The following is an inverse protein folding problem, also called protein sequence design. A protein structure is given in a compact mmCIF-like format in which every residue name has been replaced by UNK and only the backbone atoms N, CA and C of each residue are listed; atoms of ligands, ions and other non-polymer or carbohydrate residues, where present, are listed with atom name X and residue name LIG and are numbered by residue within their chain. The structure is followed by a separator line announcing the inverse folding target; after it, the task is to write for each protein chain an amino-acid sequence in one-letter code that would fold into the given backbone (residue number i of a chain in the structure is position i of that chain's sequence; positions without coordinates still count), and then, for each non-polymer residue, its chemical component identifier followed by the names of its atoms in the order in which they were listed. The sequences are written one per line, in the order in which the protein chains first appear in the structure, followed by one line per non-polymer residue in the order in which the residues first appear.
data_IF_163291219269
#
_entry.id   IF_163291219269
#
_cell.length_a   1.000
_cell.length_b   1.000
_cell.length_c   1.000
_cell.angle_alpha   90.00
_cell.angle_beta   90.00
_cell.angle_gamma   90.00
#
_symmetry.space_group_name_H-M   'P 1'
#
loop_
_entity.id
_entity.type
_entity.pdbx_description
1 polymer ?
#
# COMPACT_ATOMS: atom_id res chain seq x y z
N UNK A 1 25.58 2.56 26.27
CA UNK A 1 26.03 3.08 24.62
C UNK A 1 27.05 2.12 23.92
N UNK A 2 28.48 1.73 24.60
CA UNK A 2 28.97 0.69 23.81
C UNK A 2 28.70 -0.50 23.69
N UNK A 3 27.67 -0.85 25.04
CA UNK A 3 27.42 -2.05 24.38
C UNK A 3 26.19 -2.88 23.60
N UNK A 4 25.60 -1.60 22.98
CA UNK A 4 24.67 -2.61 22.13
C UNK A 4 25.60 -2.38 20.31
N UNK A 5 26.73 -1.38 20.24
CA UNK A 5 27.70 -1.84 19.33
C UNK A 5 28.01 -2.74 19.21
N UNK A 6 28.73 -3.26 19.79
CA UNK A 6 28.88 -4.97 19.66
C UNK A 6 28.20 -6.07 19.37
N UNK A 7 26.73 -5.75 19.48
CA UNK A 7 25.39 -6.38 19.41
C UNK A 7 25.46 -6.87 17.71
N UNK A 8 25.56 -4.94 17.47
CA UNK A 8 25.06 -4.39 15.70
C UNK A 8 26.26 -5.20 14.93
N UNK A 9 27.54 -5.19 15.47
CA UNK A 9 28.79 -5.64 14.73
C UNK A 9 28.66 -7.22 14.86
N UNK A 10 28.25 -8.02 15.52
CA UNK A 10 28.07 -9.36 15.48
C UNK A 10 26.77 -9.76 14.99
N UNK A 11 26.02 -9.19 14.52
CA UNK A 11 24.43 -9.35 13.91
C UNK A 11 24.96 -8.93 11.75
N UNK A 12 26.31 -8.35 11.89
CA UNK A 12 26.88 -8.13 10.39
C UNK A 12 27.95 -8.92 9.68
N UNK A 13 28.41 -9.84 11.11
CA UNK A 13 29.50 -10.56 10.69
C UNK A 13 28.93 -11.77 9.62
N UNK A 14 29.37 -12.34 8.09
CA UNK A 14 28.53 -13.37 7.72
C UNK A 14 29.42 -14.99 8.42
N UNK A 15 28.58 -15.48 9.16
CA UNK A 15 28.82 -16.80 9.97
C UNK A 15 29.86 -17.84 7.75
N UNK A 16 30.82 -18.51 8.77
CA UNK A 16 32.12 -19.19 7.61
C UNK A 16 30.47 -20.39 7.26
N UNK A 17 30.19 -20.85 5.98
CA UNK A 17 29.42 -21.78 5.27
C UNK A 17 30.22 -22.71 5.27
N UNK A 18 30.41 -23.36 6.38
CA UNK A 18 31.95 -24.84 6.11
C UNK A 18 31.76 -25.65 7.04
N UNK A 19 30.61 -25.75 7.89
CA UNK A 19 30.16 -27.12 8.94
C UNK A 19 29.42 -27.91 8.34
N UNK A 20 29.94 -29.35 8.31
CA UNK A 20 29.02 -30.31 7.22
C UNK A 20 28.72 -31.18 8.88
N UNK A 21 27.23 -30.43 8.71
CA UNK A 21 26.49 -31.34 9.98
C UNK A 21 26.05 -32.32 9.23
N UNK A 22 26.49 -33.41 9.88
CA UNK A 22 25.53 -34.78 9.29
C UNK A 22 24.55 -34.69 10.53
N UNK A 23 23.24 -34.00 9.60
CA UNK A 23 22.19 -33.80 10.45
C UNK A 23 21.01 -35.11 10.37
N UNK A 24 20.25 -35.17 11.41
CA UNK A 24 19.43 -36.06 11.73
C UNK A 24 17.76 -35.62 10.84
N UNK A 25 18.12 -34.81 10.22
CA UNK A 25 16.97 -34.67 9.93
C UNK A 25 16.91 -35.03 8.16
N UNK A 26 17.97 -35.91 7.24
CA UNK A 26 17.79 -36.69 5.97
C UNK A 26 17.09 -37.74 6.79
N UNK A 27 16.85 -38.40 8.06
CA UNK A 27 16.56 -39.74 8.22
C UNK A 27 15.14 -39.49 8.72
N UNK A 28 14.64 -37.88 8.59
CA UNK A 28 13.18 -37.80 9.02
C UNK A 28 12.36 -37.25 8.05
N UNK A 29 13.52 -37.13 6.69
CA UNK A 29 13.13 -36.63 5.12
C UNK A 29 13.04 -37.83 4.79
N UNK A 30 13.72 -38.94 4.51
CA UNK A 30 13.34 -40.03 3.76
C UNK A 30 11.90 -41.13 4.71
N UNK A 31 11.14 -40.93 6.02
CA UNK A 31 10.43 -41.75 6.88
C UNK A 31 9.19 -40.39 5.95
N UNK A 32 9.05 -39.28 5.73
CA UNK A 32 8.64 -39.05 5.47
C UNK A 32 7.64 -38.88 3.79
N UNK A 33 8.90 -39.22 3.28
CA UNK A 33 8.48 -39.93 1.47
C UNK A 33 7.85 -41.82 1.70
N UNK A 34 7.65 -41.91 2.51
CA UNK A 34 7.24 -43.70 2.67
C UNK A 34 5.79 -43.48 2.94
N UNK A 35 4.97 -42.63 3.19
CA UNK A 35 3.78 -42.23 3.70
C UNK A 35 3.01 -41.65 2.89
N UNK A 36 3.06 -42.26 1.52
CA UNK A 36 1.70 -41.54 0.26
C UNK A 36 0.75 -42.37 0.15
N UNK A 37 0.22 -43.07 1.14
CA UNK A 37 -1.34 -43.60 0.84
C UNK A 37 -2.33 -42.97 1.98
N UNK A 38 -2.26 -42.10 2.58
CA UNK A 38 -3.05 -41.58 3.51
C UNK A 38 -4.26 -40.03 2.66
N UNK A 39 -5.15 -40.04 2.48
CA UNK A 39 -5.68 -38.73 2.05
C UNK A 39 -5.22 -37.37 2.45
N UNK A 40 -4.61 -36.55 1.59
CA UNK A 40 -3.81 -35.63 1.70
C UNK A 40 -4.40 -34.54 2.95
N UNK A 41 -4.57 -34.82 3.85
CA UNK A 41 -4.95 -33.79 5.04
C UNK A 41 -4.53 -32.45 4.14
N UNK A 42 -5.18 -31.12 3.53
CA UNK A 42 -4.26 -29.81 3.62
C UNK A 42 -3.80 -29.75 4.13
N UNK A 43 -2.60 -29.71 4.44
CA UNK A 43 -1.85 -28.62 5.60
C UNK A 43 -1.86 -27.20 4.97
N UNK A 44 -2.39 -26.07 6.13
CA UNK A 44 -2.92 -25.01 5.85
C UNK A 44 -1.23 -24.30 5.30
N UNK A 45 -1.76 -23.82 4.12
CA UNK A 45 -0.56 -23.32 3.51
C UNK A 45 -0.48 -21.87 3.83
N UNK A 46 0.36 -21.43 4.69
CA UNK A 46 0.78 -19.79 5.16
C UNK A 46 1.28 -18.84 3.60
N UNK A 47 1.69 -19.17 2.98
CA UNK A 47 2.27 -18.16 2.13
C UNK A 47 1.04 -18.12 1.17
N UNK A 48 0.37 -19.35 0.71
CA UNK A 48 -0.94 -18.94 0.09
C UNK A 48 -2.42 -18.19 0.74
N UNK A 49 -2.41 -18.17 1.93
CA UNK A 49 -3.21 -17.64 2.62
C UNK A 49 -2.64 -16.16 2.94
N UNK A 50 -1.22 -15.88 2.81
CA UNK A 50 -1.01 -14.47 2.85
C UNK A 50 -0.80 -13.83 1.84
N UNK A 51 -0.67 -14.30 0.69
CA UNK A 51 -0.49 -13.37 -0.58
C UNK A 51 -1.80 -13.36 -1.30
N UNK A 52 -2.90 -14.55 -1.10
CA UNK A 52 -4.51 -14.33 -1.41
C UNK A 52 -4.82 -13.34 -1.03
N UNK A 53 -4.46 -12.81 0.04
CA UNK A 53 -5.53 -11.91 1.17
C UNK A 53 -4.63 -10.52 0.25
N UNK A 54 -3.63 -10.23 0.40
CA UNK A 54 -2.81 -9.29 0.11
C UNK A 54 -3.05 -8.84 -1.77
N UNK A 55 -2.86 -9.64 -2.85
CA UNK A 55 -3.06 -9.78 -3.80
C UNK A 55 -4.21 -9.10 -4.53
N UNK A 56 -4.37 -8.27 -5.45
CA UNK A 56 -5.11 -7.72 -6.47
C UNK A 56 -5.64 -8.58 -7.38
N UNK A 57 -7.20 -9.06 -7.36
CA UNK A 57 -7.42 -9.60 -7.59
C UNK A 57 -9.11 -10.02 -8.60
N UNK A 58 -9.22 -10.49 -9.44
CA UNK A 58 -10.83 -9.95 -10.35
C UNK A 58 -11.90 -10.86 -10.05
N UNK A 59 -11.99 -11.15 -8.82
CA UNK A 59 -13.38 -11.68 -8.11
C UNK A 59 -12.76 -10.88 -6.45
N UNK A 60 -14.06 -10.13 -6.13
CA UNK A 60 -13.55 -10.20 -4.69
C UNK A 60 -14.54 -10.81 -3.45
N UNK A 61 -13.46 -11.46 -2.70
CA UNK A 61 -13.89 -12.75 -1.83
C UNK A 61 -14.54 -12.29 -0.78
N UNK A 62 -15.29 -12.55 -0.57
CA UNK A 62 -16.56 -12.12 0.68
C UNK A 62 -16.21 -13.00 1.95
N UNK A 63 -16.84 -14.70 1.60
CA UNK A 63 -16.58 -15.72 2.75
C UNK A 63 -16.90 -17.12 1.87
N UNK A 64 -16.28 -17.50 2.76
CA UNK A 64 -16.63 -19.14 2.52
C UNK A 64 -17.55 -19.52 3.30
N UNK A 65 -18.70 -20.19 3.07
CA UNK A 65 -19.94 -20.91 3.47
C UNK A 65 -19.52 -22.47 3.03
N UNK A 66 -19.58 -23.08 3.66
CA UNK A 66 -19.80 -24.91 3.58
C UNK A 66 -18.75 -24.91 2.50
N UNK A 67 -17.47 -24.61 2.96
CA UNK A 67 -16.59 -24.75 1.65
C UNK A 67 -16.97 -24.44 0.08
N UNK A 68 -17.76 -23.51 0.11
CA UNK A 68 -18.36 -22.89 -1.00
C UNK A 68 -17.98 -21.78 -1.15
N UNK A 69 -16.91 -20.77 -1.69
CA UNK A 69 -16.17 -19.46 -1.73
C UNK A 69 -17.64 -18.60 -2.75
N UNK A 70 -17.65 -17.61 -1.64
CA UNK A 70 -19.26 -16.76 -2.32
C UNK A 70 -18.00 -15.09 -2.17
N UNK A 71 -17.91 -15.06 -3.92
CA UNK A 71 -17.34 -14.00 -3.91
C UNK A 71 -18.01 -13.17 -5.10
N UNK A 72 -18.09 -11.64 -5.52
CA UNK A 72 -18.81 -10.92 -6.23
C UNK A 72 -17.51 -11.05 -8.07
N UNK A 73 -18.31 -11.33 -8.42
CA UNK A 73 -17.53 -11.92 -9.67
C UNK A 73 -17.41 -10.11 -10.81
N UNK A 74 -16.00 -9.96 -11.18
CA UNK A 74 -16.13 -8.52 -11.26
C UNK A 74 -15.93 -8.15 -12.83
N UNK A 75 -16.29 -7.33 -13.82
CA UNK A 75 -16.24 -6.93 -14.64
C UNK A 75 -14.94 -7.22 -15.55
N UNK A 76 -14.38 -7.73 -16.67
CA UNK A 76 -13.24 -8.15 -17.11
C UNK A 76 -13.03 -7.23 -18.54
N UNK A 77 -12.07 -5.95 -18.46
CA UNK A 77 -12.25 -5.76 -19.57
C UNK A 77 -10.56 -5.43 -20.40
N UNK A 78 -10.77 -6.35 -21.48
CA UNK A 78 -9.50 -6.57 -22.07
C UNK A 78 -9.20 -6.16 -23.52
N UNK A 79 -8.22 -5.79 -23.81
CA UNK A 79 -7.73 -5.50 -25.44
C UNK A 79 -6.77 -6.50 -26.17
N UNK A 80 -6.88 -7.31 -26.71
CA UNK A 80 -6.66 -8.34 -27.37
C UNK A 80 -5.33 -8.00 -28.30
N UNK A 81 -4.25 -8.26 -28.06
CA UNK A 81 -2.90 -8.22 -28.81
C UNK A 81 -2.73 -8.83 -30.11
N UNK A 82 -3.13 -10.30 -29.84
CA UNK A 82 -3.30 -11.50 -31.09
C UNK A 82 -4.28 -11.50 -31.80
N UNK A 83 -5.63 -11.25 -31.54
CA UNK A 83 -6.55 -11.33 -32.23
C UNK A 83 -7.46 -10.22 -32.88
N UNK A 84 -6.68 -9.28 -31.94
CA UNK A 84 -7.88 -7.68 -32.21
C UNK A 84 -9.11 -7.95 -31.71
N UNK A 85 -9.54 -6.60 -30.77
CA UNK A 85 -10.91 -6.22 -30.24
C UNK A 85 -10.89 -6.11 -29.25
N UNK A 86 -11.77 -5.29 -28.77
CA UNK A 86 -12.32 -5.27 -26.93
C UNK A 86 -13.11 -6.50 -26.62
N UNK A 87 -12.98 -7.05 -26.08
CA UNK A 87 -13.77 -8.40 -25.04
C UNK A 87 -14.41 -7.53 -24.12
N UNK A 88 -15.22 -7.80 -22.96
CA UNK A 88 -15.85 -7.25 -22.00
C UNK A 88 -16.69 -8.59 -21.76
N UNK A 89 -16.38 -8.94 -20.66
CA UNK A 89 -16.88 -10.32 -19.65
C UNK A 89 -16.86 -9.99 -18.36
N UNK A 90 -17.78 -11.15 -17.69
CA UNK A 90 -17.26 -10.79 -16.23
C UNK A 90 -16.46 -12.46 -15.55
N UNK A 91 -15.86 -12.27 -14.64
CA UNK A 91 -14.34 -13.06 -14.68
C UNK A 91 -15.06 -14.67 -14.07
N UNK A 92 -16.44 -14.49 -13.88
CA UNK A 92 -16.99 -15.63 -13.36
C UNK A 92 -16.92 -16.85 -14.35
N UNK A 93 -16.44 -16.60 -16.06
CA UNK A 93 -16.37 -16.94 -17.16
C UNK A 93 -15.40 -17.72 -16.92
N UNK A 94 -14.07 -17.06 -16.42
CA UNK A 94 -12.94 -17.65 -16.10
C UNK A 94 -12.75 -18.45 -14.96
N UNK A 95 -13.66 -18.69 -13.96
CA UNK A 95 -13.59 -19.78 -12.92
C UNK A 95 -13.20 -21.14 -13.31
N UNK A 96 -14.09 -21.27 -14.80
CA UNK A 96 -14.35 -23.05 -15.06
C UNK A 96 -13.20 -23.03 -16.23
N UNK A 97 -12.17 -22.10 -16.41
CA UNK A 97 -11.04 -22.46 -17.45
C UNK A 97 -11.03 -21.53 -18.09
N UNK A 98 -10.36 -21.45 -19.49
CA UNK A 98 -10.47 -20.47 -20.67
C UNK A 98 -11.99 -20.08 -21.41
N UNK A 99 -11.47 -18.68 -21.72
CA UNK A 99 -13.02 -18.15 -21.89
C UNK A 99 -12.59 -16.96 -22.73
N UNK A 100 -13.27 -17.00 -24.57
CA UNK A 100 -12.73 -16.57 -25.50
C UNK A 100 -11.38 -16.36 -25.84
N UNK A 101 -10.28 -17.30 -25.45
CA UNK A 101 -9.03 -17.87 -25.76
C UNK A 101 -8.73 -16.88 -24.73
N UNK A 102 -9.26 -16.21 -23.77
CA UNK A 102 -8.33 -15.57 -22.57
C UNK A 102 -8.44 -16.96 -20.96
N UNK A 103 -7.59 -16.48 -20.14
CA UNK A 103 -7.51 -17.60 -19.15
C UNK A 103 -6.56 -16.53 -18.13
N UNK A 104 -6.88 -17.31 -16.83
CA UNK A 104 -5.74 -16.58 -15.85
C UNK A 104 -4.48 -17.29 -15.79
N UNK A 105 -3.49 -16.55 -15.78
CA UNK A 105 -1.92 -17.77 -15.63
C UNK A 105 -1.49 -18.14 -14.35
N UNK A 106 -1.75 -19.79 -14.53
CA UNK A 106 -1.22 -20.53 -13.44
C UNK A 106 -0.10 -19.84 -12.25
N UNK A 107 -0.13 -20.44 -11.11
CA UNK A 107 1.19 -19.78 -9.86
C UNK A 107 2.29 -20.31 -10.92
N UNK A 108 3.11 -19.87 -10.56
CA UNK A 108 4.63 -20.08 -11.10
C UNK A 108 5.14 -19.85 -12.77
N UNK A 109 3.90 -19.35 -13.43
CA UNK A 109 3.94 -18.38 -14.71
C UNK A 109 4.41 -17.28 -14.64
N UNK A 110 4.93 -16.68 -15.78
CA UNK A 110 5.54 -15.15 -16.07
C UNK A 110 4.43 -13.88 -15.29
N UNK A 111 3.39 -14.78 -15.86
CA UNK A 111 1.99 -13.49 -15.66
C UNK A 111 1.12 -13.91 -14.69
N UNK A 112 1.76 -14.88 -13.60
CA UNK A 112 0.87 -15.28 -12.49
C UNK A 112 -0.26 -14.03 -11.72
N UNK A 113 -1.32 -14.96 -11.72
CA UNK A 113 -2.96 -14.58 -11.39
C UNK A 113 -3.15 -13.70 -12.06
N UNK A 114 -2.75 -12.92 -13.54
CA UNK A 114 -2.81 -12.33 -14.62
C UNK A 114 -3.81 -12.89 -15.57
N UNK A 115 -4.67 -11.99 -16.42
CA UNK A 115 -5.08 -12.74 -17.49
C UNK A 115 -3.90 -12.07 -18.27
N UNK A 116 -4.35 -13.84 -19.19
CA UNK A 116 -2.84 -13.95 -20.51
C UNK A 116 -4.02 -14.48 -21.75
N UNK A 117 -3.55 -14.28 -22.56
CA UNK A 117 -4.14 -14.94 -24.18
C UNK A 117 -2.80 -15.92 -24.86
N UNK A 118 -3.59 -16.77 -25.75
CA UNK A 118 -2.66 -17.55 -26.05
C UNK A 118 -2.42 -17.12 -27.34
N UNK A 119 -1.15 -17.11 -27.81
CA UNK A 119 -0.87 -16.45 -29.02
C UNK A 119 -0.61 -17.80 -30.19
N UNK A 120 -0.37 -17.57 -31.35
CA UNK A 120 -0.66 -18.57 -32.43
C UNK A 120 0.57 -20.13 -31.99
N UNK A 121 1.65 -18.99 -31.60
CA UNK A 121 3.08 -20.07 -30.82
C UNK A 121 2.62 -20.97 -29.59
N UNK A 122 1.32 -20.82 -29.41
CA UNK A 122 1.48 -21.45 -28.10
C UNK A 122 2.59 -20.64 -26.75
N UNK A 123 2.37 -19.28 -26.63
CA UNK A 123 3.01 -18.55 -26.33
C UNK A 123 1.89 -17.97 -25.11
N UNK A 124 2.80 -17.58 -23.73
CA UNK A 124 1.38 -16.98 -23.39
C UNK A 124 1.84 -15.20 -23.21
N UNK A 125 0.60 -14.22 -23.78
CA UNK A 125 1.08 -12.95 -23.96
C UNK A 125 -0.02 -12.46 -23.12
N UNK A 126 0.54 -11.05 -22.37
CA UNK A 126 -0.40 -10.33 -21.89
C UNK A 126 -0.89 -9.22 -22.79
N UNK A 127 -2.57 -9.65 -22.49
CA UNK A 127 -3.33 -8.32 -23.26
C UNK A 127 -3.28 -7.05 -22.66
N UNK A 128 -3.83 -5.43 -23.10
CA UNK A 128 -4.18 -4.52 -22.78
C UNK A 128 -5.35 -4.81 -21.64
N UNK A 129 -5.02 -5.03 -20.08
CA UNK A 129 -6.05 -4.71 -19.35
C UNK A 129 -6.16 -3.57 -18.37
N UNK A 130 -7.94 -3.34 -18.96
CA UNK A 130 -8.23 -2.28 -18.60
C UNK A 130 -9.17 -3.01 -17.50
N UNK A 131 -9.48 -3.94 -16.72
CA UNK A 131 -10.56 -4.61 -15.65
C UNK A 131 -10.44 -3.86 -14.61
N UNK A 132 -11.75 -4.04 -14.32
CA UNK A 132 -12.08 -3.49 -12.74
C UNK A 132 -12.27 -4.60 -11.80
N UNK A 133 -10.87 -4.60 -11.10
CA UNK A 133 -10.04 -5.45 -9.90
C UNK A 133 -10.64 -5.25 -8.74
N UNK A 134 -10.32 -6.14 -7.59
CA UNK A 134 -10.57 -5.51 -6.38
C UNK A 134 -10.51 -4.36 -5.75
N UNK A 135 -8.80 -3.94 -6.11
CA UNK A 135 -8.58 -2.60 -6.05
C UNK A 135 -8.91 -1.70 -6.58
N UNK A 136 -9.37 -1.77 -7.46
CA UNK A 136 -10.08 -0.20 -8.50
C UNK A 136 -11.31 -0.75 -8.48
N UNK A 137 -12.06 -1.68 -8.09
CA UNK A 137 -13.22 -1.26 -7.07
C UNK A 137 -13.42 -0.34 -6.24
N UNK A 138 -12.75 -1.16 -5.11
CA UNK A 138 -12.69 -0.58 -3.96
C UNK A 138 -12.09 1.07 -3.65
N UNK A 139 -11.16 1.22 -4.96
CA UNK A 139 -10.25 2.41 -4.53
C UNK A 139 -11.94 3.87 -5.37
N UNK A 140 -12.69 2.89 -6.18
CA UNK A 140 -13.89 3.78 -6.85
C UNK A 140 -14.75 3.60 -5.47
N UNK A 141 -15.00 2.91 -4.60
CA UNK A 141 -16.09 2.99 -3.36
C UNK A 141 -15.27 4.00 -2.67
N UNK A 142 -14.67 3.98 -2.11
CA UNK A 142 -13.04 4.82 -1.23
C UNK A 142 -13.77 6.40 -1.41
N UNK A 143 -13.28 6.56 -3.21
CA UNK A 143 -13.33 7.77 -3.87
C UNK A 143 -14.72 8.50 -3.49
N UNK A 144 -15.79 7.57 -3.74
CA UNK A 144 -17.41 7.96 -3.78
C UNK A 144 -17.67 8.20 -2.31
N UNK A 145 -17.30 7.53 -1.19
CA UNK A 145 -17.45 7.51 0.11
C UNK A 145 -16.93 8.69 0.89
N UNK A 146 -15.33 9.17 0.47
CA UNK A 146 -14.82 10.30 0.37
C UNK A 146 -15.61 11.71 -0.13
N UNK A 147 -16.23 11.74 -1.39
CA UNK A 147 -16.74 12.56 -1.91
C UNK A 147 -18.19 12.68 -1.14
N UNK A 148 -19.26 11.93 -0.61
CA UNK A 148 -20.31 11.85 -0.02
C UNK A 148 -19.57 12.15 1.51
N UNK A 149 -18.79 11.96 2.16
CA UNK A 149 -18.48 12.78 3.47
C UNK A 149 -18.06 14.20 3.16
N UNK A 150 -17.11 14.88 2.38
CA UNK A 150 -16.73 15.96 2.51
C UNK A 150 -17.92 16.76 1.54
N UNK A 151 -18.76 16.30 0.55
CA UNK A 151 -19.79 16.88 0.36
C UNK A 151 -21.05 17.16 1.06
N UNK A 152 -21.46 16.37 2.16
CA UNK A 152 -22.06 16.15 3.28
C UNK A 152 -21.68 17.27 4.03
N UNK A 153 -20.52 17.23 4.76
CA UNK A 153 -20.09 18.36 5.60
C UNK A 153 -20.06 19.83 4.45
N UNK A 154 -19.83 20.20 3.68
CA UNK A 154 -19.78 21.30 2.68
C UNK A 154 -21.34 21.63 2.73
N UNK A 155 -22.44 20.64 2.82
CA UNK A 155 -23.90 20.77 2.60
C UNK A 155 -24.80 21.48 4.06
N UNK A 156 -24.04 21.00 5.13
CA UNK A 156 -24.10 21.23 6.58
C UNK A 156 -23.70 22.58 6.61
N UNK A 157 -21.95 23.26 6.09
CA UNK A 157 -21.47 24.80 6.33
C UNK A 157 -22.63 25.86 5.59
N UNK A 158 -23.29 25.36 3.99
CA UNK A 158 -24.17 26.09 3.59
C UNK A 158 -25.72 26.34 4.12
N UNK A 159 -26.15 25.48 5.37
CA UNK A 159 -27.73 25.24 5.89
C UNK A 159 -26.91 26.15 7.42
N UNK A 160 -26.05 26.06 7.59
CA UNK A 160 -26.21 26.53 9.30
C UNK A 160 -24.90 27.61 9.34
N UNK A 161 -24.98 28.89 10.15
CA UNK A 161 -23.88 29.51 10.72
C UNK A 161 -23.18 28.93 11.39
N UNK A 162 -21.92 28.63 10.85
CA UNK A 162 -20.72 28.03 12.03
C UNK A 162 -20.30 29.11 13.06
N UNK A 163 -21.06 30.19 12.81
CA UNK A 163 -20.79 31.46 14.26
C UNK A 163 -21.66 31.11 15.51
N UNK A 164 -23.16 30.67 15.22
CA UNK A 164 -24.14 30.62 15.97
C UNK A 164 -24.21 29.19 16.53
N UNK A 165 -23.60 28.00 15.92
CA UNK A 165 -24.20 26.61 16.00
C UNK A 165 -22.74 26.02 15.96
N UNK A 166 -22.25 25.46 16.68
CA UNK A 166 -20.82 24.25 16.22
C UNK A 166 -21.00 22.70 15.96
N UNK A 167 -20.62 22.90 14.70
CA UNK A 167 -21.07 21.52 13.97
C UNK A 167 -20.72 20.19 15.20
N UNK A 168 -21.35 19.26 14.87
CA UNK A 168 -21.45 17.71 15.91
C UNK A 168 -21.44 16.67 15.45
N UNK A 169 -20.86 15.50 15.67
CA UNK A 169 -20.78 14.66 15.05
C UNK A 169 -20.12 14.34 14.37
N UNK A 170 -20.38 13.51 12.97
CA UNK A 170 -19.33 13.44 11.86
C UNK A 170 -18.56 14.73 11.36
N UNK A 171 -19.29 15.58 11.12
CA UNK A 171 -19.13 16.95 10.55
C UNK A 171 -18.61 17.82 11.59
N UNK A 172 -18.48 17.50 13.16
CA UNK A 172 -17.18 18.07 14.02
C UNK A 172 -15.83 17.19 13.57
N UNK A 173 -16.10 15.81 13.42
CA UNK A 173 -14.62 15.53 13.72
C UNK A 173 -13.98 15.81 11.84
N UNK A 174 -14.88 15.66 11.27
CA UNK A 174 -14.26 16.60 9.69
C UNK A 174 -13.83 18.24 10.38
N UNK A 175 -14.35 18.94 10.62
CA UNK A 175 -13.74 20.27 11.10
C UNK A 175 -11.92 19.87 11.61
N UNK A 176 -12.32 19.79 12.80
CA UNK A 176 -11.07 18.93 13.54
C UNK A 176 -10.14 18.54 12.83
N UNK A 177 -10.56 17.72 11.75
CA UNK A 177 -9.35 17.00 10.72
C UNK A 177 -9.07 18.26 10.19
N UNK A 178 -9.46 18.91 9.37
CA UNK A 178 -9.31 20.12 8.27
C UNK A 178 -8.60 20.99 9.35
N UNK A 179 -9.03 21.73 10.16
CA UNK A 179 -8.13 22.51 10.99
C UNK A 179 -7.04 22.55 11.50
N UNK A 180 -6.90 21.00 11.65
CA UNK A 180 -5.42 20.17 12.07
C UNK A 180 -4.46 20.25 10.94
N UNK A 181 -5.06 20.08 10.02
CA UNK A 181 -4.01 19.69 8.92
C UNK A 181 -4.11 20.88 8.12
N UNK A 182 -4.44 22.25 7.95
CA UNK A 182 -4.54 22.86 7.47
C UNK A 182 -3.56 24.37 8.55
N UNK A 183 -3.90 24.35 9.74
CA UNK A 183 -2.98 25.38 10.78
C UNK A 183 -1.81 24.40 10.97
N UNK A 184 -1.70 23.56 11.98
CA UNK A 184 -0.47 23.08 11.90
C UNK A 184 0.57 22.86 11.12
N UNK A 185 0.09 21.79 9.76
CA UNK A 185 0.85 21.29 8.80
C UNK A 185 0.94 22.75 7.69
N UNK A 186 0.14 22.47 6.93
CA UNK A 186 -0.27 23.57 5.77
C UNK A 186 0.17 24.28 5.73
N UNK A 187 -0.27 25.68 6.54
CA UNK A 187 0.44 26.87 7.19
C UNK A 187 1.74 26.84 7.28
N UNK A 188 1.81 25.80 8.72
CA UNK A 188 3.60 26.09 8.80
C UNK A 188 4.17 25.49 8.29
N UNK A 189 4.35 24.86 6.95
CA UNK A 189 5.18 24.35 6.06
C UNK A 189 5.18 24.96 4.47
N UNK A 190 4.16 25.64 4.19
CA UNK A 190 4.20 26.24 2.98
C UNK A 190 3.86 27.77 2.94
N UNK A 191 4.10 28.32 4.06
CA UNK A 191 4.00 29.67 4.20
C UNK A 191 2.85 30.77 3.52
N UNK A 192 2.63 31.66 3.24
CA UNK A 192 2.00 32.74 2.66
C UNK A 192 1.12 31.90 1.73
N UNK A 193 1.91 31.53 0.67
CA UNK A 193 0.64 30.53 -0.17
C UNK A 193 0.08 29.31 -0.23
N UNK A 194 0.21 29.26 1.51
CA UNK A 194 -0.48 27.72 1.45
C UNK A 194 -2.04 27.48 1.06
N UNK A 195 -3.06 28.39 0.60
CA UNK A 195 -4.48 28.74 0.27
C UNK A 195 -4.16 27.94 -1.31
N UNK A 196 -3.05 28.23 -2.00
CA UNK A 196 -3.12 27.85 -3.09
C UNK A 196 -2.73 26.05 -3.63
N UNK A 197 -1.98 25.15 -2.18
CA UNK A 197 -2.02 23.99 -2.24
C UNK A 197 -2.64 23.23 -0.76
N UNK A 198 -3.54 23.98 -0.12
CA UNK A 198 -4.21 23.36 0.91
C UNK A 198 -5.38 22.31 0.02
N UNK A 199 -5.94 22.61 -0.86
CA UNK A 199 -6.99 21.63 -1.34
C UNK A 199 -6.07 20.50 -1.96
N UNK A 200 -4.91 20.34 -2.52
CA UNK A 200 -4.08 19.52 -3.20
C UNK A 200 -3.63 18.89 -1.60
N UNK A 201 -3.09 19.03 -0.80
CA UNK A 201 -2.71 18.28 0.80
C UNK A 201 -3.87 17.85 1.32
N UNK A 202 -5.06 18.41 1.52
CA UNK A 202 -5.99 17.86 2.17
C UNK A 202 -6.62 16.53 1.74
N UNK A 203 -6.42 16.93 -0.17
CA UNK A 203 -7.34 15.79 -0.73
C UNK A 203 -6.45 14.89 -0.64
N UNK A 204 -4.98 14.77 -0.27
CA UNK A 204 -4.01 13.74 -0.47
C UNK A 204 -4.18 13.01 1.12
N UNK A 205 -4.00 13.95 1.78
CA UNK A 205 -4.41 13.79 3.36
C UNK A 205 -6.15 12.62 3.89
N UNK A 206 -6.95 13.02 3.17
CA UNK A 206 -8.31 12.24 3.51
C UNK A 206 -8.38 11.06 2.34
N UNK A 207 -8.03 11.38 1.17
CA UNK A 207 -7.57 9.95 0.17
C UNK A 207 -7.11 8.86 0.76
N UNK A 208 -5.61 9.13 1.20
CA UNK A 208 -4.45 8.54 2.26
C UNK A 208 -5.48 7.66 3.32
N UNK A 209 -5.84 8.74 4.23
CA UNK A 209 -6.33 8.70 5.89
C UNK A 209 -7.60 7.46 4.99
N UNK A 210 -8.82 7.26 4.26
CA UNK A 210 -9.42 6.78 4.47
C UNK A 210 -9.03 5.53 3.25
N UNK A 211 -8.50 5.43 2.53
CA UNK A 211 -8.18 4.11 1.97
C UNK A 211 -7.20 3.35 2.85
N UNK A 212 -6.62 3.78 3.66
CA UNK A 212 -5.50 3.19 4.78
C UNK A 212 -7.11 2.50 5.57
N UNK A 213 -7.81 3.36 6.66
CA UNK A 213 -9.07 2.68 6.86
C UNK A 213 -9.93 1.87 7.09
N UNK A 214 -10.25 2.25 5.17
CA UNK A 214 -10.92 0.93 4.34
C UNK A 214 -10.71 -0.52 4.61
N UNK A 215 -8.59 -0.64 4.64
CA UNK A 215 -7.73 -0.69 4.28
C UNK A 215 -8.14 -2.15 5.55
N UNK A 216 -8.33 -1.23 6.79
CA UNK A 216 -8.52 -2.48 8.02
C UNK A 216 -9.74 -3.37 8.07
N UNK A 217 -10.73 -2.58 7.59
CA UNK A 217 -12.12 -3.40 7.82
C UNK A 217 -12.11 -4.68 6.90
N UNK A 218 -12.44 -5.76 7.58
CA UNK A 218 -12.19 -7.24 7.18
C UNK A 218 -13.50 -7.26 6.47
N UNK A 219 -14.22 -6.78 5.89
CA UNK A 219 -15.43 -7.66 5.22
C UNK A 219 -16.04 -6.57 4.29
N UNK A 220 -16.67 -6.85 3.32
CA UNK A 220 -16.97 -5.56 1.91
C UNK A 220 -17.79 -4.27 2.79
N UNK A 221 -17.68 -3.32 1.82
CA UNK A 221 -17.14 -2.95 1.29
C UNK A 221 -15.36 -2.42 1.84
N UNK A 222 -15.02 -3.24 2.32
CA UNK A 222 -13.71 -2.94 3.61
C UNK A 222 -12.62 -4.02 2.71
N UNK A 223 -11.59 -4.45 3.11
CA UNK A 223 -10.16 -5.30 3.07
C UNK A 223 -9.85 -5.07 1.76
N UNK A 224 -10.05 -4.18 1.13
CA UNK A 224 -9.01 -4.15 -0.37
C UNK A 224 -8.29 -2.82 -0.11
N UNK A 225 -7.04 -3.13 0.27
CA UNK A 225 -5.11 -3.06 0.27
C UNK A 225 -4.66 -1.83 -1.09
N UNK A 226 -5.36 -1.02 -0.85
CA UNK A 226 -5.29 -0.17 -1.69
C UNK A 226 -4.05 0.64 -1.75
N UNK A 227 -3.68 1.36 -0.36
CA UNK A 227 -2.10 2.04 -0.63
C UNK A 227 -1.05 0.47 -0.27
N UNK A 228 -1.47 -0.32 0.39
CA UNK A 228 -0.43 -1.66 -0.27
C UNK A 228 0.05 -2.27 -1.47
N UNK A 229 -0.96 -1.31 -2.81
CA UNK A 229 -0.52 -1.26 -3.63
C UNK A 229 0.83 -0.30 -3.98
N UNK A 230 1.84 -0.30 -4.67
CA UNK A 230 2.97 0.14 -5.35
C UNK A 230 3.03 1.38 -6.20
N UNK A 231 1.45 0.73 -7.37
CA UNK A 231 1.01 1.86 -8.18
C UNK A 231 0.58 2.83 -7.62
N UNK A 232 -0.07 2.65 -6.49
CA UNK A 232 -1.23 4.08 -6.07
C UNK A 232 -0.61 4.62 -5.29
N UNK A 233 0.54 4.20 -4.88
CA UNK A 233 1.34 5.04 -3.95
C UNK A 233 2.49 5.62 -4.67
N UNK A 234 2.49 4.89 -6.19
CA UNK A 234 3.95 5.52 -6.69
C UNK A 234 3.01 7.07 -7.55
N UNK A 235 2.03 6.55 -7.86
CA UNK A 235 0.91 7.95 -8.55
C UNK A 235 0.60 8.85 -7.49
N UNK A 236 0.59 8.27 -6.11
CA UNK A 236 0.41 9.93 -5.01
C UNK A 236 1.74 10.69 -5.08
N UNK A 237 2.86 9.96 -5.14
CA UNK A 237 4.50 10.49 -4.99
C UNK A 237 4.99 11.36 -6.17
N UNK A 238 4.21 10.90 -7.25
CA UNK A 238 4.27 11.84 -8.31
C UNK A 238 3.77 12.57 -8.37
N UNK A 239 2.36 13.07 -7.98
CA UNK A 239 1.75 13.70 -8.01
C UNK A 239 2.56 14.92 -6.95
N UNK A 240 2.86 15.00 -6.05
CA UNK A 240 3.75 15.94 -5.00
C UNK A 240 4.64 15.69 -5.82
N UNK A 241 5.73 14.64 -6.60
CA UNK A 241 6.62 15.41 -7.33
C UNK A 241 6.93 16.41 -8.53
N UNK A 242 5.37 16.27 -9.03
CA UNK A 242 5.00 17.30 -10.01
C UNK A 242 4.87 18.86 -9.57
N UNK A 243 3.79 18.56 -8.59
CA UNK A 243 3.77 19.94 -7.95
C UNK A 243 4.70 20.56 -6.70
N UNK A 244 5.90 19.65 -6.65
CA UNK A 244 7.12 20.77 -6.58
C UNK A 244 7.80 21.41 -7.50
N UNK A 245 7.90 20.18 -8.45
CA UNK A 245 9.46 20.69 -9.27
C UNK A 245 8.14 21.79 -10.77
N UNK A 246 6.90 21.44 -11.14
CA UNK A 246 6.43 22.32 -12.15
C UNK A 246 6.45 23.84 -11.72
N UNK A 247 5.40 24.10 -9.94
CA UNK A 247 5.40 25.14 -9.43
C UNK A 247 6.92 25.43 -8.22
N UNK A 248 7.74 24.95 -8.60
CA UNK A 248 9.37 25.67 -8.05
C UNK A 248 9.54 26.84 -8.56
N UNK A 249 9.90 27.75 -7.82
CA UNK A 249 10.53 29.21 -7.88
C UNK A 249 12.34 29.02 -8.75
N UNK A 250 11.86 30.26 -9.30
CA UNK A 250 13.15 29.92 -10.24
C UNK A 250 14.70 30.23 -9.11
N UNK A 251 14.57 30.28 -7.80
CA UNK A 251 15.64 30.57 -6.59
C UNK A 251 15.76 28.23 -6.53
N UNK A 252 14.73 27.80 -6.28
CA UNK A 252 14.54 26.55 -6.38
C UNK A 252 15.53 25.50 -7.23
N UNK A 253 15.28 26.67 -8.78
CA UNK A 253 15.46 25.69 -9.81
C UNK A 253 17.79 26.00 -9.68
N UNK A 254 17.17 27.15 -9.62
CA UNK A 254 19.39 27.93 -9.18
C UNK A 254 19.76 27.10 -7.76
N UNK A 255 19.20 26.60 -7.37
CA UNK A 255 19.88 26.05 -6.04
C UNK A 255 20.20 24.24 -6.42
N UNK A 256 19.50 23.91 -7.07
CA UNK A 256 19.26 23.17 -7.75
C UNK A 256 20.54 22.31 -8.80
N UNK A 257 20.45 23.15 -9.66
CA UNK A 257 21.57 23.23 -10.91
C UNK A 257 22.74 23.91 -10.48
N UNK A 258 22.82 25.22 -9.85
CA UNK A 258 23.96 25.96 -9.49
C UNK A 258 23.81 26.17 -7.93
N UNK A 259 24.14 25.29 -6.78
CA UNK A 259 24.32 25.31 -5.68
C UNK A 259 25.10 26.71 -5.26
N UNK A 260 24.94 27.39 -4.39
CA UNK A 260 25.94 28.53 -3.52
C UNK A 260 26.88 27.73 -2.54
N UNK A 261 27.62 26.87 -3.32
CA UNK A 261 28.83 26.21 -2.57
C UNK A 261 30.07 26.69 -3.21
N UNK A 262 31.22 26.54 -2.28
CA UNK A 262 32.67 26.54 -2.99
C UNK A 262 32.85 26.46 -4.33
N UNK A 263 33.77 26.78 -5.38
CA UNK A 263 33.51 26.90 -6.25
C UNK A 263 34.86 25.39 -6.46
N UNK A 264 35.25 24.53 -6.11
CA UNK A 264 35.84 23.24 -6.03
C UNK A 264 35.27 22.16 -5.81
N UNK A 265 33.90 22.28 -5.30
CA UNK A 265 33.06 21.32 -5.52
C UNK A 265 31.89 21.15 -6.89
N UNK A 266 31.90 22.56 -7.74
CA UNK A 266 31.25 22.66 -8.74
C UNK A 266 31.86 22.58 -10.02
N UNK A 267 33.26 22.39 -10.07
CA UNK A 267 34.20 21.95 -11.21
C UNK A 267 35.79 21.40 -10.16
N UNK A 268 36.60 20.17 -10.47
CA UNK A 268 35.79 20.01 -12.22
C UNK A 268 34.52 19.01 -12.46
N UNK A 269 33.95 18.09 -11.20
CA UNK A 269 32.92 17.40 -10.77
C UNK A 269 31.52 18.16 -10.05
N UNK A 270 30.67 18.16 -10.99
CA UNK A 270 29.40 19.13 -10.46
C UNK A 270 28.66 18.13 -9.56
N UNK A 271 29.31 18.06 -8.24
CA UNK A 271 29.05 16.79 -7.09
C UNK A 271 27.88 17.49 -5.81
N UNK A 272 27.89 18.23 -6.30
CA UNK A 272 26.69 19.27 -5.21
C UNK A 272 25.33 19.09 -6.15
N UNK A 273 25.11 19.42 -7.81
CA UNK A 273 24.58 19.48 -8.45
C UNK A 273 23.87 18.39 -9.10
N UNK A 274 24.72 17.30 -9.13
CA UNK A 274 24.54 15.66 -9.13
C UNK A 274 23.57 15.00 -7.62
N UNK A 275 24.02 15.82 -6.28
CA UNK A 275 23.27 14.98 -5.28
C UNK A 275 22.18 15.96 -5.23
N UNK A 276 22.14 16.85 -5.93
CA UNK A 276 20.63 17.75 -5.43
C UNK A 276 19.61 17.18 -6.35
N UNK A 277 20.12 16.61 -7.57
CA UNK A 277 19.03 16.18 -8.84
C UNK A 277 18.75 14.80 -8.09
N UNK A 278 20.08 13.97 -7.82
CA UNK A 278 19.64 12.26 -6.98
C UNK A 278 18.35 12.50 -6.05
N UNK A 279 18.84 13.98 -4.83
CA UNK A 279 17.75 14.01 -4.02
C UNK A 279 16.32 14.90 -4.58
N UNK A 280 15.96 15.08 -5.52
CA UNK A 280 14.76 15.52 -6.00
C UNK A 280 14.27 14.26 -6.46
N UNK A 281 14.83 13.08 -7.04
CA UNK A 281 14.28 11.76 -6.84
C UNK A 281 14.08 11.00 -5.81
N UNK A 282 14.69 10.93 -4.61
CA UNK A 282 14.69 10.04 -3.99
C UNK A 282 13.83 10.55 -3.11
N UNK A 283 13.26 11.80 -2.55
CA UNK A 283 12.37 12.63 -1.86
C UNK A 283 11.14 11.88 -2.36
N UNK A 284 10.37 11.53 -3.44
CA UNK A 284 9.09 10.71 -3.80
C UNK A 284 9.32 9.66 -3.91
N UNK A 285 10.67 8.74 -4.07
CA UNK A 285 10.67 7.70 -3.99
C UNK A 285 10.44 7.43 -2.75
N UNK A 286 11.42 7.75 -1.61
CA UNK A 286 11.00 7.57 -0.11
C UNK A 286 9.60 7.58 0.37
N UNK A 287 9.08 8.63 0.10
CA UNK A 287 7.24 8.73 0.41
C UNK A 287 6.65 7.86 0.06
N UNK A 288 6.69 7.34 -1.60
CA UNK A 288 6.93 6.10 -1.92
C UNK A 288 6.47 4.64 -1.15
N UNK A 289 7.52 4.29 -0.84
CA UNK A 289 8.19 3.56 -0.37
C UNK A 289 7.81 3.43 0.90
N UNK A 290 7.55 3.80 1.84
CA UNK A 290 7.04 4.43 3.30
C UNK A 290 5.78 4.38 3.54
N UNK A 291 4.82 4.65 2.54
CA UNK A 291 3.10 4.84 2.58
C UNK A 291 3.06 3.12 1.86
N UNK A 292 3.65 2.29 0.85
CA UNK A 292 3.53 1.28 0.82
C UNK A 292 3.92 0.15 1.59
N UNK A 293 4.99 0.35 1.72
CA UNK A 293 5.58 -0.56 2.99
C UNK A 293 4.68 -0.68 4.50
N UNK A 294 4.67 0.36 5.30
CA UNK A 294 4.11 0.26 6.30
C UNK A 294 2.54 -0.06 6.57
N UNK A 295 1.91 0.06 5.12
CA UNK A 295 0.11 -0.48 5.38
C UNK A 295 0.82 -2.05 4.66
N UNK A 296 0.96 -2.52 3.82
CA UNK A 296 1.35 -3.65 3.79
C UNK A 296 2.23 -4.61 4.88
N UNK A 297 3.09 -3.70 5.62
CA UNK A 297 3.94 -4.94 6.95
C UNK A 297 2.56 -5.14 7.86
N UNK A 298 1.98 -4.01 8.22
CA UNK A 298 0.76 -4.04 8.83
C UNK A 298 -0.69 -5.51 8.43
N UNK A 299 -0.70 -4.92 7.52
CA UNK A 299 -1.80 -6.78 6.81
C UNK A 299 -0.84 -7.62 7.02
N UNK A 300 0.24 -7.65 6.77
CA UNK A 300 1.03 -9.28 6.91
C UNK A 300 1.02 -9.31 8.25
N UNK A 301 1.30 -8.45 9.27
CA UNK A 301 1.81 -8.80 10.57
C UNK A 301 -0.07 -9.32 11.12
N UNK A 302 -1.12 -8.67 10.81
CA UNK A 302 -2.56 -9.03 11.37
C UNK A 302 -2.71 -10.61 10.45
N UNK A 303 -2.58 -10.34 9.32
CA UNK A 303 -3.00 -12.14 8.81
C UNK A 303 -1.95 -13.08 9.27
N UNK A 304 -0.34 -12.79 9.70
CA UNK A 304 0.60 -13.79 10.17
C UNK A 304 -0.04 -14.25 11.84
N UNK A 305 -0.79 -13.15 12.87
CA UNK A 305 -1.55 -13.55 14.40
C UNK A 305 -2.26 -14.40 14.03
N UNK A 306 -3.32 -13.66 12.76
CA UNK A 306 -4.52 -14.62 12.67
C UNK A 306 -3.96 -16.68 12.10
N UNK A 307 -3.15 -16.84 11.34
CA UNK A 307 -2.98 -17.95 10.96
C UNK A 307 -2.09 -18.88 11.71
N UNK A 308 -1.84 -18.15 13.29
CA UNK A 308 -1.29 -18.69 14.04
C UNK A 308 -2.22 -19.93 14.56
N UNK A 309 -3.67 -19.16 14.68
CA UNK A 309 -4.82 -20.23 15.10
C UNK A 309 -4.69 -21.06 14.46
N UNK A 310 -4.61 -21.71 13.33
CA UNK A 310 -4.92 -22.24 11.82
C UNK A 310 -3.44 -23.03 12.06
N UNK A 311 -2.32 -22.85 12.08
CA UNK A 311 -1.49 -23.58 12.46
C UNK A 311 -1.44 -24.39 13.32
N UNK A 312 -1.70 -23.74 14.66
CA UNK A 312 -1.82 -24.39 15.60
C UNK A 312 -3.25 -25.14 15.78
N UNK A 313 -4.02 -25.43 15.44
CA UNK A 313 -5.32 -26.46 15.51
C UNK A 313 -4.67 -28.09 15.79
N UNK A 314 -3.60 -28.35 14.88
CA UNK A 314 -3.41 -29.70 15.27
C UNK A 314 -2.70 -30.20 16.71
N UNK A 315 -2.37 -29.19 16.97
CA UNK A 315 -1.51 -29.33 18.72
C UNK A 315 -2.36 -29.42 19.77
N UNK A 316 -3.88 -30.10 19.37
CA UNK A 316 -4.57 -30.13 20.58
C UNK A 316 -5.61 -29.34 20.88
N UNK A 317 -6.51 -29.38 21.24
CA UNK A 317 -7.81 -28.90 21.98
C UNK A 317 -7.73 -27.77 22.80
N UNK A 318 -6.58 -27.98 23.97
CA UNK A 318 -6.33 -27.32 24.84
C UNK A 318 -4.98 -26.28 24.67
N UNK A 319 -4.33 -26.79 23.86
CA UNK A 319 -3.17 -25.86 24.02
C UNK A 319 -3.35 -24.98 22.28
N UNK A 320 -4.26 -25.29 21.35
CA UNK A 320 -4.98 -24.37 20.46
C UNK A 320 -5.66 -23.22 21.20
N UNK A 321 -6.49 -23.70 21.73
CA UNK A 321 -7.77 -23.06 22.64
C UNK A 321 -6.89 -21.84 23.46
N UNK A 322 -5.73 -21.93 24.32
CA UNK A 322 -5.37 -21.04 25.10
C UNK A 322 -3.99 -19.98 23.72
N UNK A 323 -3.41 -21.01 23.05
CA UNK A 323 -3.33 -19.78 22.04
C UNK A 323 -3.93 -19.02 21.14
N UNK A 324 -5.02 -19.39 20.37
CA UNK A 324 -6.61 -18.63 20.29
C UNK A 324 -6.50 -17.77 21.18
N UNK A 325 -6.42 -17.62 22.59
CA UNK A 325 -7.00 -16.58 23.40
C UNK A 325 -5.74 -15.43 22.72
N UNK A 326 -4.88 -15.92 23.08
CA UNK A 326 -3.46 -15.08 23.16
C UNK A 326 -3.63 -14.36 21.92
N UNK A 327 -3.75 -15.02 20.34
CA UNK A 327 -3.57 -14.61 19.01
C UNK A 327 -4.88 -13.38 19.05
N UNK A 328 -6.23 -13.84 19.54
CA UNK A 328 -6.91 -12.66 19.36
C UNK A 328 -6.76 -11.64 20.03
N UNK A 329 -6.59 -11.37 21.40
CA UNK A 329 -5.67 -10.58 22.32
C UNK A 329 -4.58 -9.78 21.43
N UNK A 330 -3.58 -10.55 21.00
CA UNK A 330 -2.66 -9.93 20.41
C UNK A 330 -3.32 -9.25 18.65
N UNK A 331 -3.97 -9.78 17.76
CA UNK A 331 -5.21 -9.25 17.09
C UNK A 331 -5.83 -8.19 17.09
N UNK A 332 -6.39 -8.11 18.41
CA UNK A 332 -7.31 -6.38 18.69
C UNK A 332 -6.43 -5.70 18.88
N UNK A 333 -4.79 -5.97 19.69
CA UNK A 333 -4.01 -4.73 19.72
C UNK A 333 -2.99 -4.32 18.64
N UNK A 334 -3.01 -4.96 17.86
CA UNK A 334 -2.67 -5.00 16.35
C UNK A 334 -2.92 -4.40 15.73
N UNK A 335 -4.90 -4.37 15.35
CA UNK A 335 -5.72 -4.04 14.99
C UNK A 335 -5.69 -2.12 15.31
N UNK A 336 -5.96 -1.97 16.96
CA UNK A 336 -5.67 -1.00 17.15
C UNK A 336 -4.45 0.35 16.55
N UNK A 337 -3.15 -0.29 16.81
CA UNK A 337 -2.04 0.19 16.30
C UNK A 337 -1.90 0.24 14.80
N UNK A 338 -2.36 -0.05 14.11
CA UNK A 338 -2.72 -0.35 12.65
C UNK A 338 -3.44 1.24 12.17
N UNK A 339 -5.00 1.22 12.77
CA UNK A 339 -5.74 2.17 13.17
C UNK A 339 -4.87 3.63 13.47
N UNK A 340 -3.31 3.60 14.20
CA UNK A 340 -3.03 4.64 14.68
C UNK A 340 -2.00 4.93 13.57
N UNK A 341 -1.34 3.72 13.35
CA UNK A 341 -0.16 3.87 11.92
C UNK A 341 -1.28 4.41 10.37
N UNK A 342 -2.43 4.16 10.38
CA UNK A 342 -3.28 4.68 8.75
C UNK A 342 -3.02 6.18 9.16
N UNK A 343 -3.70 6.90 10.32
CA UNK A 343 -3.94 8.07 10.72
C UNK A 343 -2.34 8.60 10.11
N UNK A 344 -1.42 7.58 10.98
CA UNK A 344 0.07 8.38 11.24
C UNK A 344 0.42 8.69 9.88
N UNK A 345 0.43 7.85 8.85
CA UNK A 345 0.74 7.49 7.48
C UNK A 345 0.08 8.43 6.48
N UNK A 346 -1.04 8.56 6.59
CA UNK A 346 -1.79 9.97 6.06
C UNK A 346 -1.11 11.24 6.58
N UNK A 347 -0.93 11.56 7.43
CA UNK A 347 -0.29 12.93 8.52
C UNK A 347 1.00 13.05 7.85
N UNK A 348 2.06 12.34 7.92
CA UNK A 348 3.52 11.69 7.75
C UNK A 348 3.41 12.56 6.14
N UNK A 349 2.97 11.48 5.06
CA UNK A 349 3.33 11.96 3.83
C UNK A 349 2.55 13.55 3.60
N UNK A 350 1.16 13.93 4.39
CA UNK A 350 0.94 15.18 4.06
C UNK A 350 2.26 15.99 4.61
N UNK A 351 2.51 15.85 5.48
CA UNK A 351 3.63 16.62 5.84
C UNK A 351 4.67 16.67 5.14
N UNK A 352 5.30 16.07 4.50
CA UNK A 352 6.73 16.35 4.09
C UNK A 352 6.42 16.66 2.40
N UNK A 353 5.10 15.71 1.85
CA UNK A 353 4.56 16.70 0.97
C UNK A 353 4.59 18.81 0.75
N UNK A 354 3.80 18.55 1.96
CA UNK A 354 3.88 20.63 2.67
C UNK A 354 5.31 21.30 2.82
N UNK A 355 6.33 20.47 3.51
CA UNK A 355 7.73 20.73 3.47
C UNK A 355 8.58 20.85 2.28
N UNK A 356 7.96 19.84 0.99
CA UNK A 356 9.22 19.95 0.71
C UNK A 356 7.98 21.14 -1.22
N UNK A 357 7.11 21.12 -1.08
CA UNK A 357 6.16 22.24 -1.46
C UNK A 357 6.75 23.77 -0.99
N UNK A 358 6.61 24.05 0.22
CA UNK A 358 7.27 24.73 1.30
C UNK A 358 8.76 25.12 0.37
N UNK A 359 9.74 24.12 0.92
CA UNK A 359 11.10 24.62 0.22
C UNK A 359 11.00 25.08 -0.67
N UNK A 360 10.25 24.18 -1.97
CA UNK A 360 10.36 24.94 -3.56
C UNK A 360 9.76 26.44 -3.70
N UNK A 361 9.33 27.14 -2.97
CA UNK A 361 8.61 28.31 -3.06
C UNK A 361 9.65 29.20 -1.69
N UNK A 362 10.66 29.06 -1.06
CA UNK A 362 11.19 29.59 -0.33
C UNK A 362 11.77 30.98 -1.44
N UNK A 363 11.44 32.11 -0.84
CA UNK A 363 12.52 33.76 -1.53
C UNK A 363 13.72 34.10 -1.07
N UNK A 364 14.40 33.90 -1.67
CA UNK A 364 15.44 34.58 -1.50
C UNK A 364 15.85 35.22 -0.09
N UNK A 365 16.67 34.85 1.02
CA UNK A 365 17.08 35.75 1.96
C UNK A 365 17.31 37.03 1.20
N UNK A 366 16.13 38.88 1.71
CA UNK A 366 17.02 39.73 1.48
C UNK A 366 18.28 39.69 2.47
N UNK A 367 19.76 39.70 1.40
CA UNK A 367 20.84 39.92 1.86
C UNK A 367 20.91 41.70 2.34
N UNK A 368 20.73 41.74 4.00
CA UNK A 368 20.66 43.52 3.90
C UNK A 368 22.30 43.94 3.90
#
# INVERSE_FOLDING_TARGET
MRKWIYIFICLLLPLPLGAELSSPVAEYVEAAEVRQDSPAVKTFDMDEYLYGHVRDSYEWHITTVKGHPVSIPLPVIVVSKTGGGLHVFSSRHLEHGEYEGFHIAPAGSKYENKIVELAADGSEVRPWDFSITKNVLGLLINCALLLFIVLGTARWYRRHDAREEAPKGGVGVMEMLVTMIEDDVIKACVGEDYRRYSPYLLTAFFFIFINNLMGIVPFFPGGANITGNIAVTLVLAMFTFFTVNIFGNKHYWKDILWPEVPTWLKVPLPLMPAIEIIGMFTKPFSLMVRLFANILAGHFMILGVVAVIFLTAELGAALNGSLTVVAVLLGVFMDCLELLVAFIQAYVFTMLSAVFIGLSRQKPEATE
#
